data_IF_795457205066
#
_entry.id   IF_795457205066
#
_cell.length_a   1.000
_cell.length_b   1.000
_cell.length_c   1.000
_cell.angle_alpha   90.00
_cell.angle_beta   90.00
_cell.angle_gamma   90.00
#
_symmetry.space_group_name_H-M   'P 1'
#
loop_
_entity.id
_entity.type
_entity.pdbx_description
1 polymer ?
#
# COMPACT_ATOMS: atom_id res chain seq x y z
N UNK A 1 27.98 -1.62 -9.39
CA UNK A 1 27.45 -1.04 -8.16
C UNK A 1 26.45 -1.23 -7.59
N UNK A 2 26.39 -1.57 -6.50
CA UNK A 2 24.86 -1.77 -5.50
C UNK A 2 23.95 -0.59 -5.75
N UNK A 3 22.64 -1.43 -5.90
CA UNK A 3 21.52 -0.35 -6.13
C UNK A 3 21.35 -0.33 -4.87
N UNK A 4 21.03 1.64 -4.70
CA UNK A 4 20.92 1.75 -3.54
C UNK A 4 19.26 2.03 -3.50
N UNK A 5 18.32 1.75 -2.36
CA UNK A 5 17.04 1.55 -2.04
C UNK A 5 16.82 1.73 -0.72
N UNK A 6 15.71 2.62 -0.66
CA UNK A 6 15.34 3.12 0.91
C UNK A 6 13.82 2.14 1.30
N UNK A 7 13.79 1.87 2.25
CA UNK A 7 12.92 1.30 3.00
C UNK A 7 11.52 2.27 3.40
N UNK A 8 10.44 2.43 2.83
CA UNK A 8 9.26 2.71 3.35
C UNK A 8 8.14 1.99 4.12
N UNK A 9 7.79 2.81 4.45
CA UNK A 9 5.81 2.51 4.78
C UNK A 9 5.10 3.22 3.73
N UNK A 10 4.39 2.37 3.65
CA UNK A 10 2.89 2.92 3.02
C UNK A 10 1.47 2.27 3.02
N UNK A 11 0.12 3.14 3.15
CA UNK A 11 -1.11 2.93 3.29
C UNK A 11 -1.90 3.16 2.38
N UNK A 12 -2.42 2.25 1.27
CA UNK A 12 -3.09 2.09 0.44
C UNK A 12 -4.99 3.39 1.15
N UNK A 13 -5.15 4.24 -0.13
CA UNK A 13 -6.41 4.41 -0.06
C UNK A 13 -7.27 3.56 -0.31
N UNK A 14 -8.80 3.18 0.69
CA UNK A 14 -9.50 2.11 1.07
C UNK A 14 -8.53 1.05 1.76
N UNK A 15 -7.30 1.10 2.04
CA UNK A 15 -6.68 -0.20 2.34
C UNK A 15 -6.18 -0.04 3.97
N UNK A 16 -6.76 -1.13 4.34
CA UNK A 16 -6.96 -1.58 6.02
C UNK A 16 -5.37 -1.99 6.43
N UNK A 17 -4.48 -1.92 5.76
CA UNK A 17 -2.94 -2.44 6.57
C UNK A 17 -1.74 -1.60 5.95
N UNK A 18 -0.93 -1.46 6.90
CA UNK A 18 0.10 -0.31 6.71
C UNK A 18 1.42 -1.43 6.11
N UNK A 19 1.54 -0.80 4.41
CA UNK A 19 2.80 -2.23 4.31
C UNK A 19 4.44 -1.76 4.08
N UNK A 20 5.00 -2.65 4.24
CA UNK A 20 6.62 -2.19 4.25
C UNK A 20 7.02 -2.42 2.23
N UNK A 21 7.94 -1.39 2.20
CA UNK A 21 7.99 -1.12 1.02
C UNK A 21 9.70 -1.18 0.52
N UNK A 22 10.90 -1.29 -0.21
CA UNK A 22 11.80 -1.34 -0.49
C UNK A 22 11.98 -0.25 -2.32
N UNK A 23 12.16 0.82 -2.22
CA UNK A 23 12.14 1.74 -3.35
C UNK A 23 13.47 1.79 -4.20
N UNK A 24 13.79 1.39 -5.32
CA UNK A 24 15.25 2.00 -5.74
C UNK A 24 15.29 3.68 -5.54
N UNK A 25 16.50 3.95 -5.25
CA UNK A 25 16.28 5.45 -5.42
C UNK A 25 16.82 6.27 -5.88
N UNK A 26 17.28 5.81 -7.61
CA UNK A 26 17.37 6.20 -8.28
C UNK A 26 16.37 6.85 -9.70
N UNK A 27 14.66 5.89 -9.14
CA UNK A 27 13.82 5.83 -10.03
C UNK A 27 13.33 7.36 -9.87
N UNK A 28 12.18 7.74 -10.67
CA UNK A 28 11.40 9.13 -10.09
C UNK A 28 10.19 8.30 -9.18
N UNK A 29 9.40 9.24 -8.55
CA UNK A 29 8.31 8.98 -7.74
C UNK A 29 7.33 7.96 -8.60
N UNK A 30 6.70 8.46 -9.46
CA UNK A 30 6.08 7.76 -10.33
C UNK A 30 6.09 6.30 -10.94
N UNK A 31 7.52 6.19 -11.19
CA UNK A 31 8.18 4.80 -11.19
C UNK A 31 7.74 4.44 -9.69
N UNK A 32 8.14 4.50 -8.59
CA UNK A 32 8.13 4.22 -7.42
C UNK A 32 6.57 3.87 -7.07
N UNK A 33 5.41 5.00 -7.27
CA UNK A 33 3.81 4.51 -7.49
C UNK A 33 3.25 3.46 -7.95
N UNK A 34 3.85 3.23 -9.67
CA UNK A 34 3.22 1.77 -10.39
C UNK A 34 3.96 0.55 -9.42
N UNK A 35 5.38 0.87 -8.89
CA UNK A 35 5.78 -0.80 -8.06
C UNK A 35 5.02 -1.04 -6.58
N UNK A 36 4.46 -0.17 -6.09
CA UNK A 36 3.09 0.46 -5.13
C UNK A 36 2.01 -0.24 -5.40
N UNK A 37 1.81 0.65 -6.93
CA UNK A 37 0.73 0.19 -7.23
C UNK A 37 0.35 -1.86 -7.41
N UNK A 38 1.87 -2.18 -8.45
CA UNK A 38 1.52 -3.65 -8.40
C UNK A 38 1.04 -4.60 -7.33
N UNK A 39 1.78 -3.78 -6.11
CA UNK A 39 1.43 -4.60 -4.71
C UNK A 39 0.26 -4.40 -4.13
N UNK A 40 -0.41 -3.70 -4.38
CA UNK A 40 -1.91 -3.62 -3.99
C UNK A 40 -3.02 -3.66 -4.80
N UNK A 41 -3.42 -2.85 -6.25
CA UNK A 41 -4.48 -2.69 -6.68
C UNK A 41 -4.73 -4.11 -7.11
N UNK A 42 -6.05 -4.44 -7.00
CA UNK A 42 -6.55 -5.77 -7.15
C UNK A 42 -6.00 -7.03 -6.53
N UNK A 43 -5.03 -6.57 -5.45
CA UNK A 43 -4.50 -7.23 -4.61
C UNK A 43 -5.38 -6.97 -2.92
N UNK A 44 -5.52 -5.44 -2.69
CA UNK A 44 -6.26 -5.15 -1.00
C UNK A 44 -7.22 -4.23 -1.71
N UNK A 45 -6.56 -3.24 -2.88
CA UNK A 45 -7.83 -2.41 -3.13
C UNK A 45 -8.50 -2.36 -4.90
N UNK A 46 -9.57 -1.82 -5.03
CA UNK A 46 -10.30 -1.93 -5.87
C UNK A 46 -9.09 -0.88 -7.27
N UNK A 47 -8.95 -1.19 -8.29
CA UNK A 47 -8.70 -0.10 -9.33
C UNK A 47 -9.65 1.36 -10.00
N UNK A 48 -9.36 2.16 -9.20
CA UNK A 48 -10.20 3.28 -10.10
C UNK A 48 -10.28 3.52 -11.17
N UNK A 49 -11.15 3.38 -12.38
CA UNK A 49 -10.70 3.82 -13.64
C UNK A 49 -10.53 5.08 -13.57
N UNK A 50 -9.98 5.35 -14.66
CA UNK A 50 -9.49 7.13 -14.97
C UNK A 50 -9.27 7.93 -13.49
N UNK A 51 -8.35 7.68 -12.74
CA UNK A 51 -7.41 7.84 -11.27
C UNK A 51 -6.39 7.07 -11.94
N UNK A 52 -4.98 8.21 -11.58
CA UNK A 52 -3.81 7.71 -11.42
C UNK A 52 -3.41 7.55 -9.59
N UNK A 53 -2.31 7.36 -8.96
CA UNK A 53 -1.94 6.89 -7.80
C UNK A 53 -0.96 8.06 -7.51
N UNK A 54 -1.07 8.75 -6.42
CA UNK A 54 0.34 9.67 -5.76
C UNK A 54 0.53 9.11 -4.22
N UNK A 55 1.93 9.43 -3.94
CA UNK A 55 2.31 9.83 -2.67
C UNK A 55 2.21 10.67 -1.72
N UNK A 56 1.67 10.61 -1.07
CA UNK A 56 1.68 11.66 0.08
C UNK A 56 2.38 11.61 1.70
N UNK A 57 3.31 12.72 1.75
CA UNK A 57 3.86 12.27 2.99
C UNK A 57 2.95 12.15 4.22
N UNK A 58 2.70 10.86 4.69
CA UNK A 58 1.64 10.72 6.00
C UNK A 58 1.09 11.84 7.43
N UNK A 59 2.62 12.33 7.80
CA UNK A 59 2.84 13.20 8.70
C UNK A 59 2.44 14.82 8.28
N UNK A 60 2.89 15.24 6.81
CA UNK A 60 2.99 16.44 6.72
C UNK A 60 2.26 16.93 5.25
N UNK A 61 1.75 16.09 4.83
CA UNK A 61 0.16 15.99 4.03
C UNK A 61 0.75 16.75 2.58
N UNK A 62 2.05 16.41 2.53
CA UNK A 62 2.65 16.95 1.34
C UNK A 62 2.65 15.30 -0.04
N UNK A 63 1.91 16.01 -0.89
CA UNK A 63 2.22 15.39 -2.11
C UNK A 63 3.42 15.95 -2.73
N UNK A 64 3.68 14.45 -3.04
CA UNK A 64 5.24 14.26 -3.63
C UNK A 64 5.27 14.87 -5.20
N UNK A 65 6.20 15.43 -5.68
CA UNK A 65 6.42 15.47 -7.16
C UNK A 65 6.71 13.90 -7.91
N UNK A 66 5.86 14.09 -9.29
CA UNK A 66 6.10 12.49 -9.62
C UNK A 66 7.18 12.88 -10.45
N UNK A 67 8.09 13.51 -10.44
CA UNK A 67 9.08 14.00 -11.65
C UNK A 67 10.28 14.19 -10.76
N UNK A 68 10.09 14.23 -9.42
CA UNK A 68 10.87 13.67 -8.74
C UNK A 68 12.01 12.56 -8.15
N UNK A 69 13.13 12.61 -8.09
CA UNK A 69 13.61 11.17 -7.44
C UNK A 69 13.67 10.81 -6.23
N UNK A 70 13.30 9.81 -6.27
CA UNK A 70 13.18 9.15 -5.01
C UNK A 70 14.60 9.44 -3.81
N UNK A 71 15.54 9.74 -4.39
CA UNK A 71 16.76 9.91 -3.57
C UNK A 71 16.56 10.82 -2.85
N UNK A 72 15.83 12.10 -3.04
CA UNK A 72 15.97 13.87 -3.18
C UNK A 72 14.39 13.82 -2.48
N UNK A 73 13.44 13.13 -2.26
CA UNK A 73 12.40 13.59 -1.45
C UNK A 73 11.69 12.56 -0.68
N UNK A 74 12.76 11.15 -0.68
CA UNK A 74 12.17 10.11 0.36
C UNK A 74 13.49 9.56 1.25
N UNK A 75 12.83 9.89 2.17
CA UNK A 75 14.06 9.03 4.00
C UNK A 75 14.11 7.66 4.14
N UNK A 76 14.66 6.67 4.50
CA UNK A 76 14.37 5.65 4.94
C UNK A 76 12.83 5.79 5.99
N UNK A 77 12.66 5.19 6.23
CA UNK A 77 11.08 4.74 7.17
C UNK A 77 10.36 5.61 6.80
N UNK A 78 10.38 6.78 6.18
CA UNK A 78 8.87 7.73 5.92
C UNK A 78 7.72 6.76 5.31
N UNK A 79 6.79 7.42 6.06
CA UNK A 79 5.25 6.90 6.05
C UNK A 79 4.74 7.88 4.79
N UNK A 80 4.02 7.03 4.31
CA UNK A 80 3.14 7.63 2.99
C UNK A 80 1.72 6.83 2.70
N UNK A 81 0.77 8.05 2.71
CA UNK A 81 -0.26 7.47 1.83
C UNK A 81 -0.57 7.45 0.32
N UNK A 82 -0.70 6.49 -0.13
CA UNK A 82 -1.23 5.84 -1.51
C UNK A 82 -2.55 6.53 -2.27
N UNK A 83 -2.71 7.69 -2.64
CA UNK A 83 -3.80 7.57 -2.98
C UNK A 83 -4.57 7.94 -4.04
N UNK A 84 -5.68 7.85 -4.15
CA UNK A 84 -6.45 8.63 -5.94
C UNK A 84 -6.23 9.88 -6.41
N UNK A 85 -5.62 10.11 -7.53
CA UNK A 85 -5.90 11.65 -7.86
C UNK A 85 -6.89 11.59 -9.57
N UNK A 86 -7.64 12.71 -9.14
CA UNK A 86 -7.30 13.59 -8.23
C UNK A 86 -8.58 12.89 -6.91
N UNK A 87 -8.19 13.45 -5.80
CA UNK A 87 -8.89 13.02 -4.73
C UNK A 87 -10.22 13.28 -4.82
N UNK A 88 -11.45 12.65 -4.25
CA UNK A 88 -12.38 13.19 -3.78
C UNK A 88 -12.70 14.19 -2.34
N UNK A 89 -11.94 13.38 -1.49
CA UNK A 89 -11.73 14.26 -0.01
C UNK A 89 -9.68 14.32 0.17
N UNK A 90 -9.51 15.28 1.06
CA UNK A 90 -8.01 15.77 1.28
C UNK A 90 -7.90 15.53 2.51
N UNK A 91 -8.63 14.37 3.49
CA UNK A 91 -8.60 13.97 4.54
C UNK A 91 -6.98 13.81 5.32
N UNK A 92 -6.02 13.91 4.76
CA UNK A 92 -4.65 13.82 4.76
C UNK A 92 -4.13 14.95 4.98
N UNK A 93 -4.92 16.11 4.96
CA UNK A 93 -4.54 16.81 4.67
C UNK A 93 -4.21 17.68 6.84
N UNK A 94 -3.27 18.21 7.11
CA UNK A 94 -3.38 18.70 8.68
C UNK A 94 -4.32 19.29 9.17
N UNK A 95 -4.88 20.32 8.20
CA UNK A 95 -6.13 21.30 8.72
C UNK A 95 -7.48 20.21 8.59
N UNK A 96 -7.61 19.03 7.98
CA UNK A 96 -8.77 17.95 7.73
C UNK A 96 -8.09 16.96 8.90
N UNK A 97 -7.61 17.07 9.53
CA UNK A 97 -7.52 15.54 10.61
C UNK A 97 -7.82 16.08 11.76
N UNK A 98 -8.84 16.71 11.93
CA UNK A 98 -9.46 17.29 13.31
C UNK A 98 -10.87 17.26 12.86
N UNK A 99 -11.69 16.98 11.58
CA UNK A 99 -12.97 16.92 11.71
C UNK A 99 -13.11 15.39 11.86
N UNK A 100 -14.82 15.27 11.62
CA UNK A 100 -15.50 13.87 11.48
C UNK A 100 -15.08 13.12 10.33
N UNK A 101 -14.61 13.04 9.74
CA UNK A 101 -14.10 12.37 8.49
C UNK A 101 -13.09 11.77 8.78
N UNK A 102 -11.58 11.96 9.61
CA UNK A 102 -10.27 11.64 9.72
C UNK A 102 -11.17 11.18 11.22
N UNK A 103 -11.54 11.39 11.74
CA UNK A 103 -12.12 10.78 13.23
C UNK A 103 -12.84 9.30 12.73
N UNK A 104 -13.77 8.86 11.69
CA UNK A 104 -14.33 7.61 11.17
C UNK A 104 -13.01 6.89 10.39
N UNK A 105 -11.94 7.54 9.83
CA UNK A 105 -10.89 7.23 9.68
C UNK A 105 -10.09 6.54 10.32
N UNK A 106 -9.82 6.56 11.57
CA UNK A 106 -9.34 6.28 12.87
C UNK A 106 -9.39 5.31 13.82
N UNK A 107 -11.01 5.52 14.53
CA UNK A 107 -11.81 4.25 14.45
C UNK A 107 -12.07 3.43 13.62
N UNK A 108 -11.94 3.52 12.81
CA UNK A 108 -12.24 2.12 11.64
C UNK A 108 -10.82 1.93 11.57
N UNK A 109 -9.91 2.46 11.44
CA UNK A 109 -8.76 1.71 11.45
C UNK A 109 -8.00 0.95 12.84
N UNK A 110 -8.74 1.30 13.89
CA UNK A 110 -8.98 0.48 14.94
C UNK A 110 -9.43 -0.41 15.31
N UNK A 111 -9.93 -0.38 15.15
CA UNK A 111 -11.53 -1.64 14.78
C UNK A 111 -10.95 -2.69 13.81
N UNK A 112 -10.26 -2.43 12.72
CA UNK A 112 -9.72 -3.16 11.49
C UNK A 112 -8.51 -3.77 12.51
N UNK A 113 -7.84 -3.34 13.00
CA UNK A 113 -7.15 -3.82 14.98
C UNK A 113 -6.84 -5.06 15.01
N UNK A 114 -8.37 -6.10 15.25
CA UNK A 114 -8.56 -6.93 15.78
C UNK A 114 -9.53 -8.06 14.19
N UNK A 115 -9.66 -6.96 13.31
CA UNK A 115 -10.55 -7.96 12.22
C UNK A 115 -9.68 -9.41 12.06
N UNK A 116 -10.09 -10.20 11.72
CA UNK A 116 -9.25 -11.55 10.48
C UNK A 116 -8.75 -10.98 9.49
N UNK A 117 -7.42 -10.73 8.92
CA UNK A 117 -6.63 -9.69 8.00
C UNK A 117 -5.85 -10.65 7.34
N UNK A 118 -5.99 -11.66 7.79
CA UNK A 118 -4.99 -12.70 6.39
C UNK A 118 -6.54 -12.97 5.11
N UNK A 119 -5.73 -13.00 4.19
CA UNK A 119 -6.45 -13.90 2.93
C UNK A 119 -6.73 -14.91 3.08
N UNK A 120 -5.68 -15.33 3.88
CA UNK A 120 -5.57 -17.29 4.47
C UNK A 120 -7.03 -17.27 4.98
N UNK A 121 -7.72 -16.51 6.16
CA UNK A 121 -8.55 -16.79 6.60
C UNK A 121 -9.96 -16.18 6.03
N UNK A 122 -10.18 -15.51 4.99
CA UNK A 122 -11.06 -14.91 4.48
C UNK A 122 -11.63 -15.59 3.36
N UNK A 123 -10.69 -16.45 2.64
CA UNK A 123 -10.65 -16.90 1.10
C UNK A 123 -9.69 -18.31 1.26
N UNK A 124 -10.03 -18.74 2.61
CA UNK A 124 -9.02 -19.97 2.85
C UNK A 124 -9.32 -21.23 1.78
N UNK A 125 -10.27 -21.19 1.14
CA UNK A 125 -10.91 -22.34 0.14
C UNK A 125 -10.07 -22.26 -1.18
N UNK A 126 -10.48 -20.58 -1.81
CA UNK A 126 -9.84 -20.28 -3.03
C UNK A 126 -8.24 -20.74 -2.64
N UNK A 127 -7.41 -20.02 -1.18
CA UNK A 127 -5.82 -19.87 -1.34
C UNK A 127 -5.67 -21.68 -1.35
N UNK A 128 -6.41 -22.55 -0.44
CA UNK A 128 -5.92 -24.05 -0.34
C UNK A 128 -6.27 -24.64 -2.13
N UNK A 129 -7.40 -23.89 -2.99
CA UNK A 129 -7.25 -24.42 -4.42
C UNK A 129 -6.24 -24.02 -4.94
N UNK A 130 -6.00 -22.91 -5.47
CA UNK A 130 -4.62 -22.41 -5.81
C UNK A 130 -3.65 -22.87 -5.43
N UNK A 131 -3.11 -22.71 -4.04
CA UNK A 131 -1.60 -23.47 -3.66
C UNK A 131 -1.08 -24.67 -4.28
N UNK A 132 -0.26 -24.22 -4.78
CA UNK A 132 1.05 -24.66 -5.54
C UNK A 132 1.26 -26.49 -4.06
N UNK A 133 1.79 -25.76 -3.06
CA UNK A 133 2.55 -26.86 -2.04
C UNK A 133 1.05 -27.64 -1.97
N UNK A 134 -0.42 -27.41 -1.45
CA UNK A 134 -1.16 -28.57 -1.77
C UNK A 134 -2.07 -28.95 -3.01
N UNK A 135 -1.64 -28.47 -4.14
CA UNK A 135 -1.55 -29.77 -5.38
C UNK A 135 -0.57 -30.30 -5.34
N UNK A 136 0.99 -29.86 -4.83
CA UNK A 136 1.84 -31.34 -4.92
C UNK A 136 2.00 -32.05 -3.49
N UNK A 137 1.42 -32.11 -3.10
CA UNK A 137 0.25 -32.62 -1.67
C UNK A 137 -0.39 -33.30 -1.86
N UNK A 138 -1.47 -33.48 -2.93
CA UNK A 138 -2.32 -34.70 -3.35
C UNK A 138 -2.07 -35.14 -4.30
N UNK A 139 -0.86 -34.45 -4.85
CA UNK A 139 -0.41 -35.35 -6.25
C UNK A 139 0.83 -36.71 -5.74
N UNK A 140 1.46 -36.38 -4.87
CA UNK A 140 2.45 -37.16 -3.49
C UNK A 140 3.57 -36.64 -4.35
N UNK A 141 3.60 -35.56 -4.81
CA UNK A 141 5.13 -34.72 -5.40
C UNK A 141 5.74 -34.23 -4.97
N UNK A 142 5.61 -33.87 -3.50
CA UNK A 142 6.08 -33.22 -2.76
C UNK A 142 7.32 -34.03 -1.84
N UNK A 143 8.41 -33.49 -2.16
CA UNK A 143 9.58 -34.89 -1.78
C UNK A 143 9.88 -33.96 -0.01
N UNK A 144 9.88 -35.04 0.94
CA UNK A 144 10.20 -34.65 2.53
C UNK A 144 11.27 -34.05 2.43
#
# INVERSE_FOLDING_TARGET
MSIEAVPIVFVPEEGTVWLPAVLPTNIAVKEAVEMLKSLTVNVLVWEKKGKELRLVNYFTGQVLDPNAKVRDVIKPYDVFWLIWWPPREEFWKPENQNDEIFRIIKETEDAVKSAPRSPSVLFADEIEKYSIVRRLEREGKLRA
#
